data_IF_425721759036
#
_entry.id   IF_425721759036
#
_cell.length_a   1.000
_cell.length_b   1.000
_cell.length_c   1.000
_cell.angle_alpha   90.00
_cell.angle_beta   90.00
_cell.angle_gamma   90.00
#
_symmetry.space_group_name_H-M   'P 1'
#
loop_
_entity.id
_entity.type
_entity.pdbx_description
1 polymer ?
#
# COMPACT_ATOMS: atom_id res chain seq x y z
N UNK A 1 -2.95 -32.68 9.68
CA UNK A 1 -4.12 -32.46 8.50
C UNK A 1 -4.81 -31.04 8.43
N UNK A 2 -5.55 -31.26 9.48
CA UNK A 2 -6.80 -30.33 9.73
C UNK A 2 -6.17 -28.89 10.10
N UNK A 3 -4.40 -29.13 10.89
CA UNK A 3 -3.71 -27.43 10.81
C UNK A 3 -3.76 -26.85 9.63
N UNK A 4 -3.11 -27.53 8.73
CA UNK A 4 -2.62 -27.30 7.12
C UNK A 4 -4.05 -26.62 6.69
N UNK A 5 -4.98 -27.49 6.70
CA UNK A 5 -6.25 -26.98 6.04
C UNK A 5 -6.95 -25.46 6.87
N UNK A 6 -6.85 -25.20 8.55
CA UNK A 6 -7.09 -23.96 8.71
C UNK A 6 -5.89 -22.98 8.66
N UNK A 7 -4.75 -22.94 8.39
CA UNK A 7 -3.89 -22.41 8.30
C UNK A 7 -3.64 -21.44 6.47
N UNK A 8 -4.03 -22.54 5.26
CA UNK A 8 -4.44 -22.17 4.29
C UNK A 8 -5.49 -21.23 4.03
N UNK A 9 -6.84 -21.36 4.96
CA UNK A 9 -8.19 -20.59 4.92
C UNK A 9 -7.45 -19.44 5.60
N UNK A 10 -7.10 -19.17 6.50
CA UNK A 10 -6.73 -18.15 7.33
C UNK A 10 -5.89 -17.19 6.38
N UNK A 11 -4.59 -17.64 5.39
CA UNK A 11 -4.01 -16.82 5.10
C UNK A 11 -4.61 -16.21 3.74
N UNK A 12 -5.45 -17.21 3.33
CA UNK A 12 -6.60 -16.78 2.15
C UNK A 12 -7.05 -15.10 2.70
N UNK A 13 -7.75 -15.61 3.84
CA UNK A 13 -8.88 -14.48 4.06
C UNK A 13 -7.70 -13.29 4.53
N UNK A 14 -6.42 -13.49 5.37
CA UNK A 14 -5.61 -12.37 5.64
C UNK A 14 -5.15 -11.81 4.46
N UNK A 15 -4.84 -12.14 3.49
CA UNK A 15 -4.52 -11.90 2.38
C UNK A 15 -5.90 -11.18 1.74
N UNK A 16 -6.71 -11.31 1.87
CA UNK A 16 -7.64 -10.82 1.24
C UNK A 16 -8.10 -9.31 1.90
N UNK A 17 -8.29 -9.50 3.31
CA UNK A 17 -8.09 -8.12 3.80
C UNK A 17 -7.34 -7.50 3.82
N UNK A 18 -5.97 -7.79 4.01
CA UNK A 18 -4.98 -6.96 4.09
C UNK A 18 -4.96 -5.91 2.20
N UNK A 19 -5.49 -6.84 1.33
CA UNK A 19 -5.55 -6.00 -0.54
C UNK A 19 -6.78 -4.71 -0.40
N UNK A 20 -7.31 -5.52 0.35
CA UNK A 20 -8.94 -4.00 0.89
C UNK A 20 -8.29 -2.98 1.34
N UNK A 21 -7.41 -2.53 2.33
CA UNK A 21 -7.24 -1.79 3.03
C UNK A 21 -6.13 -0.65 2.38
N UNK A 22 -5.27 -1.39 1.39
CA UNK A 22 -4.40 -0.86 0.23
C UNK A 22 -4.93 -0.27 -0.74
N UNK A 23 -5.87 -0.74 -1.12
CA UNK A 23 -6.87 -0.52 -2.27
C UNK A 23 -7.22 0.11 -1.94
N UNK A 24 -8.01 0.66 -0.59
CA UNK A 24 -8.83 1.82 -0.20
C UNK A 24 -7.75 2.91 -0.13
N UNK A 25 -6.54 2.96 0.77
CA UNK A 25 -5.80 4.16 0.83
C UNK A 25 -5.33 4.35 -0.43
N UNK A 26 -5.01 3.89 -1.57
CA UNK A 26 -4.81 4.40 -3.02
C UNK A 26 -6.01 4.66 -3.57
N UNK A 27 -7.41 4.45 -3.51
CA UNK A 27 -8.26 4.93 -4.08
C UNK A 27 -8.40 6.38 -3.38
N UNK A 28 -8.27 6.51 -2.20
CA UNK A 28 -8.77 7.60 -1.50
C UNK A 28 -7.23 8.94 -2.32
N UNK A 29 -6.08 8.60 -2.56
CA UNK A 29 -5.09 8.85 -2.78
C UNK A 29 -5.25 9.32 -4.22
N UNK A 30 -5.84 8.48 -4.95
CA UNK A 30 -6.18 8.75 -6.52
C UNK A 30 -7.51 9.80 -6.88
N UNK A 31 -8.18 9.98 -6.08
CA UNK A 31 -9.40 11.18 -5.88
C UNK A 31 -8.85 12.22 -5.00
N UNK A 32 -7.86 12.39 -4.76
CA UNK A 32 -7.25 13.86 -4.18
C UNK A 32 -8.01 14.28 -2.61
N UNK A 33 -7.79 12.79 -2.10
CA UNK A 33 -8.52 12.75 -0.68
C UNK A 33 -10.02 12.90 -0.36
N UNK A 34 -10.79 12.48 -1.62
CA UNK A 34 -12.14 12.09 -1.51
C UNK A 34 -12.43 10.54 -0.79
N UNK A 35 -13.23 10.73 0.47
CA UNK A 35 -13.55 9.43 1.50
C UNK A 35 -14.42 8.45 1.16
N UNK A 36 -15.39 9.10 -0.46
CA UNK A 36 -16.16 8.36 -0.87
C UNK A 36 -15.67 8.01 -2.56
N UNK A 37 -14.36 7.44 -2.61
CA UNK A 37 -13.87 6.68 -3.88
C UNK A 37 -14.82 5.72 -4.19
N UNK A 38 -15.43 6.30 -5.72
CA UNK A 38 -16.18 5.43 -6.54
C UNK A 38 -15.67 3.80 -7.17
N UNK A 39 -16.71 2.91 -6.68
CA UNK A 39 -16.15 1.53 -6.88
C UNK A 39 -15.60 0.67 -8.21
N UNK A 40 -15.31 2.22 -9.03
CA UNK A 40 -14.78 2.12 -10.60
C UNK A 40 -12.99 1.98 -9.77
N UNK A 41 -12.88 2.71 -9.39
CA UNK A 41 -11.70 3.38 -8.75
C UNK A 41 -10.73 2.79 -8.20
N UNK A 42 -11.44 1.64 -7.00
CA UNK A 42 -11.66 0.65 -5.89
C UNK A 42 -10.79 -0.66 -7.27
N UNK A 43 -11.78 -0.70 -8.00
CA UNK A 43 -11.76 -2.19 -9.34
C UNK A 43 -10.28 -1.92 -9.91
N UNK A 44 -10.13 -1.00 -10.29
CA UNK A 44 -9.01 -0.50 -10.83
C UNK A 44 -7.58 -0.99 -10.45
N UNK A 45 -7.24 -0.10 -8.94
CA UNK A 45 -6.48 -0.84 -8.51
C UNK A 45 -6.13 -2.02 -8.02
N UNK A 46 -7.72 -2.89 -7.54
CA UNK A 46 -7.52 -3.95 -7.85
C UNK A 46 -7.36 -5.09 -8.98
N UNK A 47 -6.54 -4.29 -9.79
CA UNK A 47 -6.45 -5.07 -10.98
C UNK A 47 -4.76 -5.14 -11.29
N UNK A 48 -4.47 -3.78 -10.65
CA UNK A 48 -2.98 -3.50 -10.74
C UNK A 48 -2.69 -4.50 -9.59
N UNK A 49 -3.19 -4.53 -8.95
CA UNK A 49 -2.58 -6.04 -7.57
C UNK A 49 -2.32 -6.74 -7.83
N UNK A 50 -3.32 -7.61 -8.71
CA UNK A 50 -4.08 -9.01 -9.84
C UNK A 50 -2.51 -8.88 -10.15
N UNK A 51 -2.03 -8.03 -11.60
CA UNK A 51 -0.72 -8.33 -11.99
C UNK A 51 0.24 -8.05 -11.73
N UNK A 52 0.79 -7.11 -10.47
CA UNK A 52 1.90 -7.32 -10.03
C UNK A 52 2.09 -9.15 -8.92
N UNK A 53 1.00 -9.16 -8.62
CA UNK A 53 1.12 -10.66 -7.94
C UNK A 53 1.35 -11.83 -9.27
N UNK A 54 0.81 -11.83 -10.08
CA UNK A 54 1.05 -12.36 -10.96
C UNK A 54 2.32 -12.07 -12.02
N UNK A 55 3.06 -11.27 -11.85
CA UNK A 55 4.21 -10.89 -12.18
C UNK A 55 5.28 -11.81 -11.35
N UNK A 56 4.76 -11.51 -9.88
CA UNK A 56 5.57 -12.02 -9.00
C UNK A 56 6.12 -13.35 -8.68
N UNK A 57 4.91 -14.75 -9.38
CA UNK A 57 4.54 -15.51 -9.60
C UNK A 57 5.83 -15.84 -10.55
N UNK A 58 5.88 -15.81 -11.33
CA UNK A 58 6.58 -15.73 -13.02
C UNK A 58 7.97 -15.07 -12.33
N UNK A 59 8.68 -14.55 -11.84
CA UNK A 59 9.59 -14.03 -11.58
C UNK A 59 10.32 -14.92 -10.24
N UNK A 60 9.43 -14.87 -9.43
CA UNK A 60 9.60 -15.93 -7.80
C UNK A 60 11.22 -15.42 -7.41
N UNK A 61 11.23 -13.75 -7.44
CA UNK A 61 12.93 -13.50 -6.79
C UNK A 61 12.51 -12.35 -5.86
N UNK A 62 12.57 -13.23 -4.53
CA UNK A 62 12.39 -12.37 -3.12
C UNK A 62 13.58 -10.55 -3.17
N UNK A 63 14.77 -10.66 -4.10
CA UNK A 63 15.92 -10.37 -3.98
C UNK A 63 14.70 -8.44 -5.14
N UNK A 64 14.05 -8.72 -5.74
CA UNK A 64 12.92 -7.78 -6.49
C UNK A 64 12.08 -7.29 -5.47
N UNK A 65 11.14 -8.20 -4.72
CA UNK A 65 10.07 -7.61 -3.36
C UNK A 65 11.46 -6.43 -2.71
N UNK A 66 12.26 -7.18 -2.15
CA UNK A 66 13.34 -5.79 -1.01
C UNK A 66 13.76 -4.82 -1.87
N UNK A 67 13.98 -5.23 -2.82
CA UNK A 67 14.71 -4.05 -3.88
C UNK A 67 13.32 -2.43 -3.88
N UNK A 68 12.44 -2.95 -4.22
CA UNK A 68 11.02 -2.62 -4.29
C UNK A 68 10.44 -2.00 -3.27
N UNK A 69 10.80 -2.62 -2.17
CA UNK A 69 10.67 -1.94 -0.52
C UNK A 69 11.47 -0.99 -0.06
N UNK A 70 12.76 -0.97 -0.41
CA UNK A 70 13.37 0.06 -0.16
C UNK A 70 13.67 0.80 -0.87
N UNK A 71 13.58 0.98 -1.77
CA UNK A 71 12.58 2.18 -3.49
C UNK A 71 11.70 2.62 -2.51
N UNK A 72 10.75 2.34 -2.28
CA UNK A 72 8.90 2.80 -1.84
C UNK A 72 9.62 3.35 -0.44
N UNK A 73 10.13 3.07 0.52
CA UNK A 73 10.43 3.16 1.59
C UNK A 73 10.83 4.88 1.94
N UNK A 74 12.24 4.76 1.06
CA UNK A 74 13.04 5.69 1.21
C UNK A 74 12.29 7.36 0.88
N UNK A 75 11.32 7.61 -0.37
CA UNK A 75 10.69 9.01 -0.63
C UNK A 75 9.67 9.07 0.73
N UNK A 76 9.31 7.65 1.33
CA UNK A 76 7.62 8.00 2.36
C UNK A 76 8.42 8.86 3.40
N UNK A 77 9.31 8.14 3.87
CA UNK A 77 10.32 8.57 4.69
C UNK A 77 10.71 9.90 4.90
N UNK A 78 10.79 10.62 4.10
CA UNK A 78 11.54 11.77 3.57
C UNK A 78 10.29 12.49 3.48
N UNK A 79 8.92 12.41 3.13
CA UNK A 79 7.83 13.23 2.81
C UNK A 79 7.42 13.22 4.28
N UNK A 80 7.42 11.92 5.23
CA UNK A 80 6.72 11.85 6.28
C UNK A 80 7.27 12.84 7.65
N UNK A 81 8.50 12.58 7.25
CA UNK A 81 9.16 13.49 8.72
C UNK A 81 9.78 15.15 8.16
N UNK A 82 10.48 14.78 6.73
CA UNK A 82 11.24 16.60 6.37
C UNK A 82 9.82 17.33 6.18
N UNK A 83 8.73 17.24 5.65
CA UNK A 83 7.58 18.27 5.16
C UNK A 83 7.22 19.14 6.51
N UNK A 84 6.20 18.07 7.11
CA UNK A 84 5.71 18.54 8.77
C UNK A 84 7.14 19.58 9.35
N UNK A 85 7.98 19.02 9.52
CA UNK A 85 9.25 19.57 10.14
C UNK A 85 9.64 21.23 9.86
N UNK A 86 9.77 21.37 7.86
CA UNK A 86 9.87 22.39 7.39
C UNK A 86 8.35 23.69 7.48
N UNK A 87 7.16 22.77 7.87
CA UNK A 87 5.87 23.54 7.82
C UNK A 87 5.89 24.15 9.21
N UNK A 88 6.43 23.43 10.36
CA UNK A 88 6.59 24.11 11.62
C UNK A 88 8.14 24.93 11.64
N UNK A 89 8.63 24.99 11.01
CA UNK A 89 10.07 25.95 10.81
C UNK A 89 9.53 27.25 10.19
N UNK A 90 8.07 26.97 9.43
CA UNK A 90 8.19 28.61 8.93
C UNK A 90 6.88 28.85 10.02
N UNK A 91 6.08 28.30 10.71
CA UNK A 91 4.98 28.43 11.63
C UNK A 91 5.60 29.00 13.42
N UNK A 92 6.63 30.18 13.33
CA UNK A 92 7.15 30.86 14.26
C UNK A 92 6.12 31.91 14.85
N UNK A 93 5.41 31.88 15.94
CA UNK A 93 4.77 33.31 15.94
C UNK A 93 5.85 34.14 16.03
N UNK A 94 5.41 35.29 15.07
CA UNK A 94 6.08 36.37 15.21
C UNK A 94 5.50 37.61 16.10
N UNK A 95 6.07 37.12 17.61
CA UNK A 95 5.80 37.73 18.60
C UNK A 95 4.18 37.23 19.47
#
# INVERSE_FOLDING_TARGET
MFMSIINIILFALLFITNTETVTFVLAILSKNGDTHPDKKVKATWGIYMAIVISLLLVTGDLSIILTLAIITLFPLTICGNMVPTFAASTDKPSK
#
